data_IF_576466570712
#
_entry.id   IF_576466570712
#
_cell.length_a   1.000
_cell.length_b   1.000
_cell.length_c   1.000
_cell.angle_alpha   90.00
_cell.angle_beta   90.00
_cell.angle_gamma   90.00
#
_symmetry.space_group_name_H-M   'P 1'
#
loop_
_entity.id
_entity.type
_entity.pdbx_description
1 polymer ?
#
# COMPACT_ATOMS: atom_id res chain seq x y z
N UNK A 1 -6.62 15.70 4.33
CA UNK A 1 -5.41 15.47 4.15
C UNK A 1 -4.56 14.30 3.04
N UNK A 2 -4.23 14.28 2.19
CA UNK A 2 -3.92 13.17 1.26
C UNK A 2 -2.67 12.55 1.14
N UNK A 3 -2.31 11.08 1.42
CA UNK A 3 -0.92 11.12 1.40
C UNK A 3 -0.42 10.33 0.52
N UNK A 4 0.90 9.98 -0.26
CA UNK A 4 1.68 9.06 -1.43
C UNK A 4 2.48 8.63 -0.80
N UNK A 5 2.34 7.35 -0.41
CA UNK A 5 3.13 6.60 0.27
C UNK A 5 3.12 5.21 -0.48
N UNK A 6 4.74 4.78 -0.39
CA UNK A 6 5.60 3.53 -0.78
C UNK A 6 5.65 2.44 -0.15
N UNK A 7 4.49 1.64 -0.09
CA UNK A 7 4.85 0.30 0.52
C UNK A 7 5.75 -0.47 0.37
N UNK A 8 6.34 -0.51 -0.81
CA UNK A 8 7.86 -1.23 -1.39
C UNK A 8 8.95 -0.99 -0.49
N UNK A 9 8.90 0.26 0.10
CA UNK A 9 10.00 0.73 1.47
C UNK A 9 10.27 -0.70 2.53
N UNK A 10 8.83 -1.07 2.80
CA UNK A 10 8.81 -1.94 3.68
C UNK A 10 9.17 -3.69 3.41
N UNK A 11 8.73 -3.57 1.68
CA UNK A 11 9.52 -5.17 1.46
C UNK A 11 11.07 -4.85 1.27
N UNK A 12 11.02 -3.79 0.52
CA UNK A 12 12.96 -3.82 0.50
C UNK A 12 13.54 -3.36 1.60
N UNK A 13 13.55 -2.74 2.39
CA UNK A 13 14.18 -1.81 3.25
C UNK A 13 14.05 -2.31 4.81
N UNK A 14 12.81 -2.23 4.83
CA UNK A 14 12.09 -2.38 6.33
C UNK A 14 11.85 -3.61 6.90
N UNK A 15 12.61 -4.72 6.44
CA UNK A 15 12.25 -6.28 6.67
C UNK A 15 13.51 -5.91 7.75
N UNK A 16 13.45 -6.81 8.25
CA UNK A 16 13.97 -7.58 10.26
C UNK A 16 15.32 -8.08 9.22
N UNK A 17 16.38 -7.49 10.02
CA UNK A 17 17.93 -7.07 9.34
C UNK A 17 18.27 -6.27 8.35
N UNK A 18 17.37 -6.21 7.63
CA UNK A 18 17.08 -5.16 6.32
C UNK A 18 18.08 -3.65 6.57
N UNK A 19 17.90 -2.79 5.22
CA UNK A 19 18.58 -1.26 5.52
C UNK A 19 18.48 -0.41 6.30
N UNK A 20 17.22 -0.74 6.97
CA UNK A 20 16.96 0.54 8.09
C UNK A 20 17.59 -0.07 9.28
N UNK A 21 17.37 -1.28 9.52
CA UNK A 21 18.10 -1.84 10.97
C UNK A 21 19.28 -1.67 11.04
N UNK A 22 20.02 -1.31 10.03
CA UNK A 22 21.38 -1.43 9.43
C UNK A 22 21.83 0.34 10.26
N UNK A 23 20.95 1.17 10.00
CA UNK A 23 21.19 2.39 9.07
C UNK A 23 20.16 3.32 10.82
N UNK A 24 19.27 2.81 11.27
CA UNK A 24 18.69 3.51 12.74
C UNK A 24 18.15 2.96 13.66
N UNK A 25 18.69 3.33 14.52
CA UNK A 25 17.38 2.81 16.18
C UNK A 25 16.37 1.94 16.01
N UNK A 26 16.48 0.84 16.96
CA UNK A 26 14.98 0.26 16.60
C UNK A 26 13.74 0.88 17.16
N UNK A 27 13.61 1.87 17.98
CA UNK A 27 12.50 2.68 18.32
C UNK A 27 12.44 3.60 17.08
N UNK A 28 13.16 4.17 16.32
CA UNK A 28 12.90 5.01 15.09
C UNK A 28 12.49 3.68 13.73
N UNK A 29 12.87 2.97 13.54
CA UNK A 29 12.31 1.93 12.68
C UNK A 29 10.57 1.57 12.81
N UNK A 30 10.53 1.14 14.15
CA UNK A 30 8.98 1.21 14.95
C UNK A 30 7.85 2.59 14.35
N UNK A 31 8.80 3.56 14.40
CA UNK A 31 7.46 4.51 14.01
C UNK A 31 7.53 4.73 12.72
N UNK A 32 8.02 4.00 11.37
CA UNK A 32 8.29 4.20 9.90
C UNK A 32 6.96 3.37 9.52
N UNK A 33 6.75 4.04 8.28
CA UNK A 33 5.53 3.44 7.20
C UNK A 33 4.25 3.03 8.21
N UNK A 34 3.79 4.04 8.82
CA UNK A 34 2.48 3.56 9.91
C UNK A 34 1.46 3.67 8.78
N UNK A 35 1.53 3.26 7.84
CA UNK A 35 -0.30 3.19 7.09
C UNK A 35 -1.26 3.30 7.73
N UNK A 36 -1.48 2.10 8.49
CA UNK A 36 -2.74 1.84 9.75
C UNK A 36 -3.19 3.20 10.48
N UNK A 37 -2.08 3.19 10.86
CA UNK A 37 -2.16 5.22 11.53
C UNK A 37 -2.42 5.72 11.38
N UNK A 38 -2.11 6.04 9.86
CA UNK A 38 -2.53 7.15 8.55
C UNK A 38 -3.85 6.88 8.15
N UNK A 39 -4.67 5.83 7.84
CA UNK A 39 -6.24 5.31 7.74
C UNK A 39 -6.50 5.59 9.28
N UNK A 40 -6.41 5.32 10.31
CA UNK A 40 -6.90 5.20 11.41
C UNK A 40 -7.56 7.03 12.38
N UNK A 41 -6.26 7.77 11.50
CA UNK A 41 -6.58 9.05 11.76
C UNK A 41 -7.36 10.07 10.60
N UNK A 42 -8.20 9.42 9.39
CA UNK A 42 -8.66 9.47 8.53
C UNK A 42 -7.90 10.59 7.46
N UNK A 43 -6.72 10.29 7.25
CA UNK A 43 -6.06 10.58 6.17
C UNK A 43 -6.47 9.42 4.87
N UNK A 44 -6.43 9.77 3.67
CA UNK A 44 -6.77 9.35 2.42
C UNK A 44 -5.18 8.74 1.96
N UNK A 45 -4.82 7.47 2.17
CA UNK A 45 -3.62 6.90 1.59
C UNK A 45 -3.18 6.42 0.23
N UNK A 46 -2.67 7.30 -0.84
CA UNK A 46 -2.72 6.18 -2.02
C UNK A 46 -1.46 5.70 -1.93
N UNK A 47 -1.04 5.04 -2.42
CA UNK A 47 -0.08 3.69 -2.85
C UNK A 47 0.42 4.02 -4.35
N UNK A 48 1.87 4.09 -4.24
CA UNK A 48 2.61 4.02 -5.62
C UNK A 48 4.23 2.99 -5.07
N UNK A 49 5.17 2.82 -6.24
CA UNK A 49 6.10 1.92 -6.00
C UNK A 49 7.54 3.06 -5.68
N UNK A 50 7.80 4.22 -6.37
CA UNK A 50 8.73 4.80 -6.63
C UNK A 50 10.08 3.81 -7.10
N UNK A 51 9.14 3.80 -8.21
CA UNK A 51 10.07 2.77 -9.13
C UNK A 51 10.79 1.30 -8.37
N UNK A 52 10.29 1.10 -7.77
CA UNK A 52 10.96 0.03 -6.61
C UNK A 52 10.59 -1.20 -5.95
N UNK A 53 9.87 -2.76 -6.59
CA UNK A 53 9.52 -3.01 -7.95
C UNK A 53 8.29 -2.28 -8.45
N UNK A 54 8.24 -2.48 -9.68
CA UNK A 54 6.90 -1.53 -10.05
C UNK A 54 5.70 -2.46 -9.64
N UNK A 55 5.28 -3.68 -9.35
CA UNK A 55 4.32 -4.68 -9.44
C UNK A 55 3.38 -3.77 -8.26
N UNK A 56 2.38 -3.95 -8.30
CA UNK A 56 1.24 -3.16 -7.14
C UNK A 56 1.38 -4.43 -6.41
N UNK A 57 1.61 -5.86 -6.53
CA UNK A 57 1.07 -6.85 -6.25
C UNK A 57 2.16 -7.07 -4.83
N UNK A 58 3.88 -6.60 -5.35
CA UNK A 58 4.64 -6.82 -4.29
C UNK A 58 4.50 -5.75 -3.15
N UNK A 59 3.63 -4.15 -3.24
CA UNK A 59 3.43 -3.08 -2.45
C UNK A 59 2.05 -3.65 -1.42
N UNK A 60 1.25 -4.99 -2.12
CA UNK A 60 0.23 -5.36 -1.33
C UNK A 60 0.97 -5.90 -0.37
N UNK A 61 1.72 -6.62 -0.89
CA UNK A 61 2.45 -7.84 -0.16
C UNK A 61 3.34 -6.96 0.94
N UNK A 62 3.88 -5.91 0.72
CA UNK A 62 4.41 -5.05 1.47
C UNK A 62 4.05 -4.26 2.56
N UNK A 63 2.78 -3.91 2.31
CA UNK A 63 1.80 -3.47 3.31
C UNK A 63 0.97 -3.93 4.11
N UNK A 64 0.93 -5.58 3.62
CA UNK A 64 -0.04 -6.73 4.35
C UNK A 64 0.98 -8.11 5.42
N UNK A 65 2.33 -7.78 4.65
CA UNK A 65 3.04 -8.30 5.51
C UNK A 65 4.07 -7.78 5.98
N UNK A 66 3.93 -5.94 6.54
CA UNK A 66 4.97 -5.48 7.67
C UNK A 66 5.35 -6.12 9.08
N UNK A 67 6.07 -6.42 9.10
CA UNK A 67 6.68 -6.90 10.49
C UNK A 67 6.11 -6.64 12.04
N UNK A 68 6.15 -5.36 11.76
CA UNK A 68 5.31 -4.53 12.93
C UNK A 68 3.90 -5.08 12.43
N UNK A 69 2.80 -5.77 13.28
CA UNK A 69 1.76 -6.13 12.67
C UNK A 69 0.78 -5.17 13.23
N UNK A 70 1.11 -3.67 14.12
CA UNK A 70 -0.01 -2.72 14.59
C UNK A 70 -0.16 -2.06 13.38
N UNK A 71 0.94 -1.84 12.01
CA UNK A 71 0.79 -0.82 10.90
C UNK A 71 0.06 -1.59 9.88
N UNK A 72 0.11 -2.80 9.84
CA UNK A 72 -0.61 -3.51 8.50
C UNK A 72 -1.95 -3.52 8.30
N UNK A 73 -1.36 -3.31 7.04
CA UNK A 73 -3.16 -3.16 6.39
C UNK A 73 -3.76 -4.21 5.84
N UNK A 74 -5.50 -4.29 5.55
CA UNK A 74 -5.96 -5.55 4.93
C UNK A 74 -5.60 -5.92 3.58
N UNK A 75 -5.47 -6.84 2.82
CA UNK A 75 -5.53 -7.20 1.59
C UNK A 75 -6.32 -5.87 0.22
N UNK A 76 -7.46 -6.07 1.28
CA UNK A 76 -8.44 -5.14 0.70
C UNK A 76 -8.14 -3.27 0.71
N UNK A 77 -7.95 -3.16 2.18
CA UNK A 77 -7.35 -1.81 2.16
C UNK A 77 -6.11 -1.19 1.40
N UNK A 78 -5.16 -2.35 1.61
CA UNK A 78 -4.20 -1.52 0.66
C UNK A 78 -4.77 -1.89 -1.24
N UNK A 79 -5.64 -2.64 -1.53
CA UNK A 79 -6.36 -2.60 -2.58
C UNK A 79 -6.89 -1.55 -2.81
N UNK A 80 -7.68 -1.02 -2.07
CA UNK A 80 -7.99 0.05 -1.99
C UNK A 80 -7.06 1.56 -2.15
N UNK A 81 -5.82 1.52 -1.69
CA UNK A 81 -4.39 2.29 -1.68
C UNK A 81 -4.29 2.62 -2.86
N UNK A 82 -3.89 1.46 -3.59
CA UNK A 82 -3.89 1.35 -5.06
C UNK A 82 -4.25 1.80 -6.25
N UNK A 83 -6.00 1.76 -5.85
CA UNK A 83 -6.97 2.25 -6.66
C UNK A 83 -7.62 2.97 -6.39
N UNK A 84 -8.91 3.19 -5.36
CA UNK A 84 -9.52 4.48 -5.91
C UNK A 84 -9.13 5.58 -4.83
N UNK A 85 -7.98 5.56 -3.68
CA UNK A 85 -7.76 6.47 -3.60
C UNK A 85 -6.50 6.86 -4.04
N UNK A 86 -5.47 6.35 -4.79
CA UNK A 86 -4.76 6.60 -5.72
C UNK A 86 -5.52 7.45 -7.04
N UNK A 87 -6.53 6.94 -7.49
CA UNK A 87 -7.54 7.92 -8.71
C UNK A 87 -7.75 9.04 -8.06
N UNK A 88 -8.47 9.08 -6.84
CA UNK A 88 -8.50 10.22 -5.69
C UNK A 88 -7.95 11.22 -5.53
N UNK A 89 -6.46 11.00 -5.04
CA UNK A 89 -5.19 11.89 -4.76
C UNK A 89 -4.86 12.36 -6.50
N UNK A 90 -5.08 12.02 -7.29
CA UNK A 90 -4.92 12.45 -8.77
C UNK A 90 -6.09 13.29 -9.39
N UNK A 91 -7.79 13.50 -8.63
CA UNK A 91 -8.45 14.08 -8.68
C UNK A 91 -9.34 13.70 -10.19
N UNK A 92 -9.22 11.92 -10.37
CA UNK A 92 -9.79 10.89 -11.25
C UNK A 92 -10.36 10.17 -10.61
N UNK A 93 -11.13 10.30 -9.62
CA UNK A 93 -12.21 9.08 -9.03
C UNK A 93 -13.35 9.29 -10.11
N UNK A 94 -13.71 10.40 -10.65
CA UNK A 94 -15.10 10.06 -11.75
C UNK A 94 -14.60 9.36 -13.02
N UNK A 95 -13.21 9.33 -12.99
CA UNK A 95 -12.96 8.45 -14.63
C UNK A 95 -12.63 6.93 -14.02
N UNK A 96 -11.52 6.87 -13.12
CA UNK A 96 -10.64 5.95 -12.72
C UNK A 96 -10.79 5.30 -11.58
N UNK A 97 -10.38 4.10 -10.94
CA UNK A 97 -10.12 3.92 -9.63
C UNK A 97 -11.06 2.59 -9.15
N UNK A 98 -12.20 2.19 -9.94
CA UNK A 98 -13.13 1.32 -9.73
C UNK A 98 -13.74 0.82 -10.70
N UNK A 99 -14.49 -0.36 -10.97
CA UNK A 99 -15.25 -0.91 -12.35
C UNK A 99 -16.56 -0.28 -11.86
N UNK A 100 -17.08 0.40 -12.48
CA UNK A 100 -18.52 1.18 -12.63
C UNK A 100 -18.79 1.60 -13.60
N UNK A 101 -20.42 1.54 -13.75
CA UNK A 101 -20.83 2.38 -15.08
C UNK A 101 -20.16 4.02 -15.14
N UNK A 102 -19.80 4.31 -16.08
CA UNK A 102 -19.70 5.62 -16.78
C UNK A 102 -17.85 5.47 -16.74
N UNK A 103 -17.17 5.14 -15.84
CA UNK A 103 -15.66 4.66 -15.64
C UNK A 103 -14.79 4.17 -16.86
N UNK A 104 -13.54 4.42 -16.92
CA UNK A 104 -12.89 3.57 -17.86
C UNK A 104 -12.91 2.00 -17.31
N UNK A 105 -12.74 1.23 -18.09
CA UNK A 105 -13.09 -0.25 -17.89
C UNK A 105 -11.25 -0.61 -17.73
N UNK A 106 -10.60 0.03 -16.84
CA UNK A 106 -9.05 -0.51 -16.45
C UNK A 106 -9.39 -1.87 -15.30
N UNK A 107 -8.82 -2.61 -16.00
CA UNK A 107 -8.88 -4.25 -14.85
C UNK A 107 -7.64 -5.05 -15.22
N UNK A 108 -7.35 -5.88 -14.26
CA UNK A 108 -6.56 -7.05 -14.76
C UNK A 108 -7.15 -8.38 -14.44
N UNK A 109 -6.65 -9.40 -14.62
CA UNK A 109 -7.21 -10.72 -13.84
C UNK A 109 -6.17 -10.94 -13.38
N UNK A 110 -6.23 -11.60 -12.43
CA UNK A 110 -5.65 -12.96 -11.80
C UNK A 110 -5.54 -14.01 -11.60
N UNK A 111 -4.95 -15.18 -11.57
CA UNK A 111 -4.96 -16.48 -11.58
C UNK A 111 -6.27 -16.88 -10.26
N UNK A 112 -6.27 -16.15 -9.40
CA UNK A 112 -6.74 -16.61 -8.01
C UNK A 112 -6.78 -15.52 -7.00
N UNK A 113 -8.25 -15.60 -6.37
CA UNK A 113 -8.78 -14.50 -5.42
C UNK A 113 -7.25 -14.12 -4.20
N UNK A 114 -6.66 -12.65 -4.64
CA UNK A 114 -6.10 -12.51 -3.34
C UNK A 114 -6.14 -11.90 -2.43
N UNK A 115 -7.82 -12.18 -1.78
CA UNK A 115 -8.47 -11.98 -1.02
C UNK A 115 -7.89 -13.10 0.06
N UNK A 116 -7.83 -14.29 -0.48
CA UNK A 116 -8.12 -15.84 0.14
C UNK A 116 -6.66 -16.23 0.03
N UNK A 117 -5.75 -15.46 -0.47
CA UNK A 117 -3.96 -16.08 -0.46
C UNK A 117 -3.18 -15.48 0.50
N UNK A 118 -2.99 -16.57 1.18
CA UNK A 118 -2.44 -16.32 2.77
C UNK A 118 -0.83 -15.20 2.48
N UNK A 119 -1.27 -14.34 3.57
CA UNK A 119 0.20 -13.27 3.51
C UNK A 119 1.37 -13.93 4.46
#
# INVERSE_FOLDING_TARGET
LILSMQPNFVGRWQQIGGLYDQRFEAETVRGMNMFRVALDNGARVCFGSDGMPYSPLYGIWSATNHHNERVRLTVEEALRCYTMESAYSVFQEHTLGSLNVGKRADFVVLSENILDVPT
#
